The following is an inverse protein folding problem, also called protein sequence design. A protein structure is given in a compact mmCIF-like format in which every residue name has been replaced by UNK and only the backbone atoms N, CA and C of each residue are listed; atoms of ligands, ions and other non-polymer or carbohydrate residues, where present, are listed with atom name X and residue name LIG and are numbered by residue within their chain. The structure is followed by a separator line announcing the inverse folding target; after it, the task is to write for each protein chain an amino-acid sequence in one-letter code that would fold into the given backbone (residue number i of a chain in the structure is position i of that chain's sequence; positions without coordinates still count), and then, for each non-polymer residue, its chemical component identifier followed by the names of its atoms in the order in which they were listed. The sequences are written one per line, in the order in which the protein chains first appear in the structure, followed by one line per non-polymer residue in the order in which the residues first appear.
data_IF_952747109729
#
_entry.id   IF_952747109729
#
_cell.length_a   1.000
_cell.length_b   1.000
_cell.length_c   1.000
_cell.angle_alpha   90.00
_cell.angle_beta   90.00
_cell.angle_gamma   90.00
#
_symmetry.space_group_name_H-M   'P 1'
#
loop_
_entity.id
_entity.type
_entity.pdbx_description
1 polymer ?
#
# COMPACT_ATOMS: atom_id res chain seq x y z
N UNK A 1 -4.70 -3.56 -2.44
CA UNK A 1 -4.72 -2.14 -2.64
C UNK A 1 -4.27 -1.52 -4.22
N UNK A 2 -4.76 -1.43 -5.30
CA UNK A 2 -3.82 -1.19 -6.13
C UNK A 2 -4.49 0.69 -6.83
N UNK A 3 -3.84 0.85 -7.59
CA UNK A 3 -3.67 1.85 -8.48
C UNK A 3 -3.96 1.88 -10.02
N UNK A 4 -4.50 3.15 -11.05
CA UNK A 4 -4.38 3.32 -11.97
C UNK A 4 -3.40 2.83 -12.89
N UNK A 5 -2.44 2.88 -12.19
CA UNK A 5 -0.74 2.91 -12.95
C UNK A 5 -0.27 1.73 -12.68
N UNK A 6 -0.91 0.80 -11.58
CA UNK A 6 -0.63 -0.34 -10.64
C UNK A 6 -1.51 -0.88 -10.01
N UNK A 7 -2.42 -1.76 -11.41
CA UNK A 7 -3.93 -2.22 -10.62
C UNK A 7 -3.87 -3.28 -9.95
N UNK A 8 -3.05 -4.46 -10.08
CA UNK A 8 -2.56 -5.31 -9.53
C UNK A 8 -2.71 -5.11 -7.70
N UNK A 9 -3.58 -5.89 -7.19
CA UNK A 9 -4.08 -5.33 -5.77
C UNK A 9 -2.65 -6.46 -4.89
N UNK A 10 -2.03 -5.08 -3.85
CA UNK A 10 -1.75 -5.96 -2.71
C UNK A 10 0.11 -5.85 -3.28
N UNK A 11 0.37 -5.99 -4.96
CA UNK A 11 1.34 -6.30 -5.57
C UNK A 11 2.64 -5.18 -4.66
N UNK A 12 2.25 -4.00 -4.23
CA UNK A 12 3.03 -3.18 -3.79
C UNK A 12 4.00 -3.94 -2.47
N UNK A 13 3.35 -4.80 -1.77
CA UNK A 13 3.89 -5.49 -0.44
C UNK A 13 4.59 -6.93 -0.78
N UNK A 14 4.17 -7.46 -1.90
CA UNK A 14 4.92 -8.40 -2.80
C UNK A 14 6.38 -7.95 -3.37
N UNK A 15 5.89 -6.64 -4.24
CA UNK A 15 7.22 -5.93 -4.96
C UNK A 15 8.15 -5.36 -4.15
N UNK A 16 7.85 -4.94 -3.13
CA UNK A 16 9.12 -4.42 -1.82
C UNK A 16 9.96 -5.78 -0.89
N UNK A 17 9.19 -6.83 -0.64
CA UNK A 17 9.46 -7.80 -0.03
C UNK A 17 10.67 -8.79 -1.19
N UNK A 18 10.81 -8.42 -1.86
CA UNK A 18 11.36 -8.88 -3.01
C UNK A 18 12.63 -8.49 -3.11
N UNK A 19 12.52 -7.24 -2.40
CA UNK A 19 13.72 -5.89 -2.49
C UNK A 19 14.69 -6.08 -1.05
N UNK A 20 14.28 -6.46 -0.14
CA UNK A 20 14.18 -6.60 1.53
C UNK A 20 13.43 -5.58 1.93
N UNK A 21 12.77 -4.76 1.34
CA UNK A 21 11.90 -3.54 2.27
C UNK A 21 10.53 -4.14 3.05
N UNK A 22 10.44 -3.13 3.76
CA UNK A 22 9.09 -2.91 4.37
C UNK A 22 8.42 -2.29 4.55
N UNK A 23 6.83 -2.57 4.56
CA UNK A 23 6.20 -1.10 5.04
C UNK A 23 5.34 -1.31 6.10
N UNK A 24 4.74 -0.56 6.34
CA UNK A 24 3.66 -0.14 7.16
C UNK A 24 2.24 0.63 7.48
N UNK A 25 1.33 0.90 7.47
CA UNK A 25 0.67 2.21 8.03
C UNK A 25 0.06 2.21 9.39
N UNK A 26 -0.37 3.16 10.19
CA UNK A 26 -1.01 3.52 10.80
C UNK A 26 -1.68 4.97 11.16
N UNK A 27 -3.01 4.83 11.26
CA UNK A 27 -4.14 5.96 11.63
C UNK A 27 -4.44 6.16 12.85
N UNK A 28 -3.49 7.39 13.05
CA UNK A 28 -4.24 8.34 14.54
C UNK A 28 -5.44 8.90 14.13
N UNK A 29 -5.86 9.95 15.08
CA UNK A 29 -7.01 10.65 15.61
C UNK A 29 -7.04 12.08 13.99
N UNK A 30 -5.78 12.33 13.98
CA UNK A 30 -5.63 13.91 13.24
C UNK A 30 -4.84 13.73 12.21
N UNK A 31 -4.28 11.97 11.90
CA UNK A 31 -3.00 12.19 10.88
C UNK A 31 -3.32 10.56 10.52
N UNK A 32 -2.82 10.24 9.00
CA UNK A 32 -2.56 8.85 8.91
C UNK A 32 -1.02 8.64 8.33
N UNK A 33 -0.26 8.08 9.23
CA UNK A 33 1.30 7.50 8.56
C UNK A 33 1.27 6.52 7.52
N UNK A 34 1.63 6.75 6.48
CA UNK A 34 2.20 5.46 5.27
C UNK A 34 3.87 5.49 5.08
N UNK A 35 4.45 4.75 5.44
CA UNK A 35 6.13 4.70 5.28
C UNK A 35 6.67 3.38 4.74
N UNK A 36 7.41 3.50 3.86
CA UNK A 36 8.43 2.03 3.47
C UNK A 36 10.04 2.40 3.48
N UNK A 37 10.82 1.51 4.00
CA UNK A 37 12.12 1.32 3.46
C UNK A 37 12.41 0.52 2.63
N UNK A 38 13.51 0.71 1.70
CA UNK A 38 14.01 -0.38 1.18
C UNK A 38 15.83 -0.23 0.59
N UNK A 39 16.70 -0.66 0.49
CA UNK A 39 17.27 -0.59 -0.04
C UNK A 39 17.80 0.71 -0.93
N UNK A 40 18.82 1.53 -0.92
CA UNK A 40 18.71 3.13 -2.18
C UNK A 40 18.51 2.35 -3.71
N UNK A 41 19.01 1.21 -4.03
CA UNK A 41 19.16 1.08 -5.45
C UNK A 41 17.56 0.95 -5.78
N UNK A 42 16.77 0.40 -5.09
CA UNK A 42 15.38 0.38 -5.89
C UNK A 42 14.50 1.38 -5.48
N UNK A 43 15.04 2.19 -4.30
CA UNK A 43 13.82 3.25 -3.94
C UNK A 43 13.35 3.78 -4.30
N UNK A 44 13.75 5.03 -5.87
CA UNK A 44 12.68 5.12 -7.19
C UNK A 44 11.70 4.78 -7.69
N UNK A 45 11.85 3.18 -7.73
CA UNK A 45 11.24 2.35 -8.52
C UNK A 45 10.04 2.22 -7.61
N UNK A 46 9.81 1.82 -5.89
CA UNK A 46 9.11 1.69 -5.00
C UNK A 46 8.29 3.13 -4.28
N UNK A 47 8.78 4.40 -4.65
CA UNK A 47 8.85 5.54 -4.48
C UNK A 47 7.67 5.69 -5.55
N UNK A 48 7.79 5.31 -6.64
CA UNK A 48 6.62 5.54 -7.78
C UNK A 48 5.83 5.16 -7.34
N UNK A 49 5.66 3.68 -7.48
CA UNK A 49 4.76 2.72 -6.72
C UNK A 49 3.89 3.25 -5.62
N UNK A 50 4.49 3.93 -4.30
CA UNK A 50 3.88 4.06 -2.95
C UNK A 50 3.12 5.27 -3.53
N UNK A 51 3.88 6.19 -4.50
CA UNK A 51 3.03 7.56 -4.67
C UNK A 51 1.92 7.37 -5.21
N UNK A 52 1.78 6.34 -5.48
CA UNK A 52 0.29 5.81 -6.82
C UNK A 52 -0.89 5.59 -5.89
N UNK A 53 -0.68 5.27 -4.62
CA UNK A 53 -1.55 5.02 -3.43
C UNK A 53 -2.25 6.43 -3.48
N UNK A 54 -1.85 7.38 -3.44
CA UNK A 54 -2.63 8.55 -3.16
C UNK A 54 -2.58 9.62 -4.42
N UNK A 55 -2.45 9.24 -5.85
CA UNK A 55 -2.40 10.18 -7.42
C UNK A 55 -3.58 9.14 -7.48
N UNK A 56 -4.30 8.17 -7.40
CA UNK A 56 -5.34 7.67 -8.55
C UNK A 56 -5.43 6.32 -7.98
N UNK A 57 -6.00 5.74 -6.29
CA UNK A 57 -6.17 4.81 -6.03
C UNK A 57 -7.22 4.07 -6.49
N UNK A 58 -7.45 2.61 -6.96
CA UNK A 58 -8.74 1.94 -7.68
C UNK A 58 -10.01 2.06 -6.65
N UNK A 59 -9.71 1.81 -5.25
CA UNK A 59 -10.90 1.65 -3.97
C UNK A 59 -11.69 0.81 -5.02
N UNK A 60 -11.29 -0.14 -5.40
CA UNK A 60 -12.82 -0.69 -6.10
C UNK A 60 -13.38 -1.80 -5.04
N UNK A 61 -14.70 -2.40 -5.31
CA UNK A 61 -15.52 -2.63 -4.58
C UNK A 61 -15.35 -3.60 -3.90
N UNK A 62 -15.17 -4.69 -4.54
CA UNK A 62 -14.49 -6.27 -4.11
C UNK A 62 -12.69 -6.11 -3.24
N UNK A 63 -11.97 -5.24 -3.43
CA UNK A 63 -11.48 -4.66 -2.08
C UNK A 63 -11.88 -4.21 -0.84
N UNK A 64 -13.11 -2.98 -0.78
CA UNK A 64 -13.13 -2.61 0.21
C UNK A 64 -14.15 -3.32 0.84
N UNK A 65 -15.39 -4.09 -0.03
CA UNK A 65 -15.80 -4.95 1.07
C UNK A 65 -14.66 -6.29 1.55
N UNK A 66 -13.64 -6.33 0.97
CA UNK A 66 -12.34 -7.32 2.00
C UNK A 66 -11.99 -6.61 3.33
N UNK A 67 -11.60 -5.59 3.10
CA UNK A 67 -11.06 -4.66 4.13
C UNK A 67 -11.95 -3.64 4.98
N UNK A 68 -13.22 -3.90 4.84
CA UNK A 68 -14.55 -3.69 6.37
C UNK A 68 -14.35 -4.96 7.01
N UNK A 69 -14.23 -6.18 6.44
CA UNK A 69 -14.25 -7.44 6.88
C UNK A 69 -12.91 -7.65 7.71
N UNK A 70 -11.72 -7.44 7.05
CA UNK A 70 -10.26 -7.74 8.16
C UNK A 70 -10.30 -6.16 8.76
N UNK A 71 -11.03 -5.28 8.93
CA UNK A 71 -11.45 -4.10 9.91
C UNK A 71 -11.95 -4.53 11.07
N UNK A 72 -13.17 -4.71 11.03
CA UNK A 72 -14.27 -5.54 11.49
C UNK A 72 -14.11 -6.68 12.62
N UNK A 73 -12.97 -7.95 11.71
CA UNK A 73 -12.53 -9.02 12.09
C UNK A 73 -11.14 -8.69 13.25
N UNK A 74 -10.97 -7.37 13.17
CA UNK A 74 -9.81 -6.51 14.07
C UNK A 74 -10.09 -7.54 16.02
N UNK A 75 -10.82 -8.86 16.06
CA UNK A 75 -11.05 -8.85 17.25
C UNK A 75 -10.45 -10.56 16.37
#
# INVERSE_FOLDING_TARGET
MGSLKYPTENDFDAYLSQRGGTNNAWTGNEYTLFHFDVKRKHFASCLDKFANFFISPLLSKDSTDREINAVNSGK
#
